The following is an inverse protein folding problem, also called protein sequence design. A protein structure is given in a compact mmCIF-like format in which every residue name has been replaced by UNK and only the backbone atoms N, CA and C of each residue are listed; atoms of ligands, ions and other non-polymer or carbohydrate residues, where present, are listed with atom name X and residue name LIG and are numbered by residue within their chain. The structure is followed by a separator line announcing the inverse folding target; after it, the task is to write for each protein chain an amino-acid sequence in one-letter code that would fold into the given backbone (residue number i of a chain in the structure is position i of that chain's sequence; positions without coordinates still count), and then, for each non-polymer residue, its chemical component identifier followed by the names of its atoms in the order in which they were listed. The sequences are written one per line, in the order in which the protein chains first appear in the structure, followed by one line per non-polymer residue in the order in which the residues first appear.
data_IF_761508704147
#
_entry.id   IF_761508704147
#
_cell.length_a   1.000
_cell.length_b   1.000
_cell.length_c   1.000
_cell.angle_alpha   90.00
_cell.angle_beta   90.00
_cell.angle_gamma   90.00
#
_symmetry.space_group_name_H-M   'P 1'
#
loop_
_entity.id
_entity.type
_entity.pdbx_description
1 polymer ?
#
# COMPACT_ATOMS: atom_id res chain seq x y z
N UNK A 1 -9.27 -23.18 -13.28
CA UNK A 1 -9.99 -21.79 -12.54
C UNK A 1 -9.40 -20.37 -13.07
N UNK A 2 -10.36 -19.28 -12.40
CA UNK A 2 -10.37 -18.05 -12.92
C UNK A 2 -9.18 -17.65 -12.32
N UNK A 3 -8.00 -17.16 -13.12
CA UNK A 3 -6.34 -16.50 -12.57
C UNK A 3 -6.47 -15.17 -11.63
N UNK A 4 -7.87 -14.29 -11.30
CA UNK A 4 -8.09 -13.32 -10.75
C UNK A 4 -8.21 -13.86 -9.20
N UNK A 5 -9.08 -15.17 -8.99
CA UNK A 5 -9.04 -15.58 -7.49
C UNK A 5 -8.04 -16.20 -6.87
N UNK A 6 -7.19 -16.38 -7.26
CA UNK A 6 -5.98 -16.97 -6.49
C UNK A 6 -5.27 -15.62 -6.41
N UNK A 7 -5.02 -15.20 -7.42
CA UNK A 7 -4.75 -13.56 -6.84
C UNK A 7 -5.23 -12.97 -5.58
N UNK A 8 -6.55 -12.54 -5.95
CA UNK A 8 -7.28 -11.91 -4.72
C UNK A 8 -6.91 -12.85 -3.51
N UNK A 9 -6.65 -14.12 -3.51
CA UNK A 9 -6.08 -15.08 -2.16
C UNK A 9 -4.98 -14.85 -1.80
N UNK A 10 -4.19 -14.43 -2.23
CA UNK A 10 -2.45 -13.78 -2.47
C UNK A 10 -2.54 -12.59 -1.58
N UNK A 11 -3.33 -11.63 -2.24
CA UNK A 11 -3.56 -9.78 -1.56
C UNK A 11 -4.11 -10.35 -0.27
N UNK A 12 -5.08 -11.01 -0.12
CA UNK A 12 -5.58 -11.04 1.65
C UNK A 12 -4.80 -11.73 2.35
N UNK A 13 -4.09 -12.30 1.98
CA UNK A 13 -2.80 -12.59 3.02
C UNK A 13 -1.94 -11.39 3.92
N UNK A 14 -1.59 -9.98 2.86
CA UNK A 14 -1.90 -8.66 3.41
C UNK A 14 -2.35 -8.45 4.66
N UNK A 15 -2.19 -7.73 5.93
CA UNK A 15 -2.84 -7.05 7.09
C UNK A 15 -3.26 -6.00 6.62
N UNK A 16 -4.19 -5.48 6.61
CA UNK A 16 -4.87 -4.87 5.82
C UNK A 16 -6.03 -4.91 4.57
N UNK A 17 -5.51 -5.63 3.94
CA UNK A 17 -6.11 -6.08 2.64
C UNK A 17 -7.38 -7.15 2.51
N UNK A 18 -8.52 -6.51 2.37
CA UNK A 18 -9.80 -7.07 2.29
C UNK A 18 -10.19 -7.31 0.68
N UNK A 19 -11.23 -8.84 1.08
CA UNK A 19 -12.07 -9.10 -0.60
C UNK A 19 -12.27 -8.04 -1.60
N UNK A 20 -13.02 -6.62 -0.60
CA UNK A 20 -13.17 -5.64 -1.72
C UNK A 20 -11.75 -5.02 -2.43
N UNK A 21 -11.14 -5.08 -1.14
CA UNK A 21 -9.54 -3.81 -1.89
C UNK A 21 -8.90 -5.54 -2.91
N UNK A 22 -8.73 -6.35 -2.52
CA UNK A 22 -7.90 -7.52 -3.18
C UNK A 22 -8.34 -7.32 -5.02
N UNK A 23 -9.92 -7.78 -5.14
CA UNK A 23 -10.82 -7.59 -6.06
C UNK A 23 -10.83 -6.19 -6.88
N UNK A 24 -10.73 -5.41 -6.40
CA UNK A 24 -10.33 -3.71 -7.20
C UNK A 24 -9.28 -3.22 -7.77
N UNK A 25 -8.14 -4.39 -6.79
CA UNK A 25 -6.87 -4.55 -6.93
C UNK A 25 -6.72 -5.13 -8.56
N UNK A 26 -6.97 -6.33 -8.25
CA UNK A 26 -6.38 -7.39 -9.61
C UNK A 26 -7.43 -6.56 -10.69
N UNK A 27 -8.61 -6.06 -10.40
CA UNK A 27 -9.10 -5.70 -11.68
C UNK A 27 -8.91 -4.41 -11.84
N UNK A 28 -8.29 -3.85 -11.98
CA UNK A 28 -7.92 -2.49 -11.93
C UNK A 28 -6.00 -2.58 -12.81
N UNK A 29 -5.10 -3.67 -12.10
CA UNK A 29 -3.68 -4.00 -12.24
C UNK A 29 -3.71 -5.28 -12.54
N UNK A 30 -4.14 -5.93 -13.49
CA UNK A 30 -3.75 -7.36 -13.82
C UNK A 30 -2.66 -7.52 -13.71
N UNK A 31 -1.62 -7.89 -14.24
CA UNK A 31 -0.71 -8.46 -13.22
C UNK A 31 0.86 -7.50 -12.97
N UNK A 32 0.72 -6.08 -12.89
CA UNK A 32 1.30 -5.14 -12.39
C UNK A 32 2.84 -4.72 -12.76
N UNK A 33 2.91 -5.89 -14.59
CA UNK A 33 3.68 -5.17 -15.22
C UNK A 33 3.90 -3.78 -15.83
N UNK A 34 2.74 -3.14 -15.68
CA UNK A 34 2.37 -1.71 -16.02
C UNK A 34 3.49 -0.99 -15.57
N UNK A 35 3.64 -1.11 -14.53
CA UNK A 35 4.62 -0.47 -13.41
C UNK A 35 6.15 -1.12 -13.20
N UNK A 36 7.07 -0.69 -13.48
CA UNK A 36 8.66 -0.83 -13.19
C UNK A 36 8.99 -1.41 -11.87
N UNK A 37 8.11 -0.47 -10.76
CA UNK A 37 8.49 -0.80 -9.07
C UNK A 37 7.06 -0.54 -8.36
N UNK A 38 7.20 -1.31 -7.48
CA UNK A 38 5.60 -0.57 -6.40
C UNK A 38 6.06 1.08 -6.18
N UNK A 39 6.66 1.55 -6.12
CA UNK A 39 6.44 3.37 -5.80
C UNK A 39 6.09 3.74 -7.20
N UNK A 40 6.24 3.14 -8.17
CA UNK A 40 5.25 4.17 -9.28
C UNK A 40 3.70 3.53 -8.86
N UNK A 41 3.72 2.15 -8.57
CA UNK A 41 2.01 1.92 -8.60
C UNK A 41 1.32 2.73 -7.16
N UNK A 42 2.23 2.75 -6.08
CA UNK A 42 1.73 4.01 -4.69
C UNK A 42 1.55 5.83 -5.57
N UNK A 43 2.97 5.59 -6.35
CA UNK A 43 2.56 7.23 -6.67
C UNK A 43 0.86 7.50 -7.85
N UNK A 44 1.17 6.24 -8.52
CA UNK A 44 -0.40 6.02 -9.13
C UNK A 44 -1.43 5.88 -8.49
N UNK A 45 -1.66 5.32 -7.34
CA UNK A 45 -2.82 5.95 -6.25
C UNK A 45 -2.93 6.75 -6.02
N UNK A 46 -1.96 7.86 -6.00
CA UNK A 46 -2.20 9.39 -5.56
C UNK A 46 -1.25 8.78 -3.43
N UNK A 47 -0.66 7.68 -3.29
CA UNK A 47 -0.50 7.52 -2.11
C UNK A 47 1.31 7.99 -1.72
N UNK A 48 1.51 8.81 -2.45
CA UNK A 48 3.28 9.69 -2.32
C UNK A 48 2.51 11.14 -2.30
N UNK A 49 3.80 11.74 -1.66
CA UNK A 49 3.34 13.29 -2.09
C UNK A 49 4.30 13.26 -3.39
N UNK A 50 3.99 14.17 -4.06
CA UNK A 50 4.44 14.80 -4.91
C UNK A 50 5.92 15.30 -5.27
N UNK A 51 6.36 15.19 -6.33
CA UNK A 51 8.13 15.45 -6.20
C UNK A 51 8.32 16.63 -7.06
N UNK A 52 8.71 17.66 -6.71
CA UNK A 52 9.27 19.25 -7.73
C UNK A 52 10.81 18.90 -7.54
N UNK A 53 11.43 19.03 -8.88
CA UNK A 53 12.77 18.95 -8.73
C UNK A 53 13.20 20.17 -9.26
N UNK A 54 13.28 21.76 -9.08
CA UNK A 54 14.37 22.71 -9.95
C UNK A 54 15.69 22.58 -9.36
N UNK A 55 16.36 23.09 -10.55
CA UNK A 55 18.01 23.15 -10.06
C UNK A 55 19.20 22.45 -9.21
N UNK A 56 18.30 20.95 -9.07
CA UNK A 56 19.17 20.11 -8.34
C UNK A 56 18.57 19.96 -7.07
N UNK A 57 17.63 20.60 -6.45
CA UNK A 57 17.10 20.47 -5.29
C UNK A 57 15.62 19.54 -5.30
N UNK A 58 15.67 18.82 -4.65
CA UNK A 58 14.47 17.81 -4.73
C UNK A 58 13.63 18.45 -3.53
N UNK A 59 12.59 18.69 -3.81
CA UNK A 59 11.26 19.15 -2.75
C UNK A 59 9.95 18.32 -3.38
N UNK A 60 9.90 17.62 -1.76
CA UNK A 60 8.57 17.16 -1.61
C UNK A 60 7.04 18.12 -1.14
N UNK A 61 6.29 18.06 -1.96
CA UNK A 61 5.11 18.68 -2.07
C UNK A 61 3.81 17.72 -1.46
N UNK A 62 2.42 18.30 -1.95
CA UNK A 62 1.32 17.68 -0.99
C UNK A 62 1.22 16.59 -1.90
N UNK A 63 0.16 15.05 -1.05
CA UNK A 63 0.13 14.27 -1.77
C UNK A 63 -1.39 14.67 -2.74
N UNK A 64 -1.03 14.21 -4.24
CA UNK A 64 -1.70 14.62 -5.09
C UNK A 64 -3.13 13.62 -5.55
N UNK A 65 -3.39 12.81 -5.08
CA UNK A 65 -4.35 12.05 -4.82
C UNK A 65 -4.98 12.26 -6.05
N UNK A 66 -4.38 12.05 -7.51
CA UNK A 66 -4.78 12.12 -9.03
C UNK A 66 -4.73 11.19 -9.30
N UNK A 67 -4.92 10.01 -8.25
CA UNK A 67 -5.00 8.30 -8.46
C UNK A 67 -6.57 8.25 -8.61
N UNK A 68 -7.20 6.83 -8.63
CA UNK A 68 -8.05 5.79 -8.47
C UNK A 68 -8.52 6.53 -6.92
N UNK A 69 -9.61 6.97 -6.64
CA UNK A 69 -10.80 7.51 -5.56
C UNK A 69 -10.96 6.32 -4.49
N UNK A 70 -11.23 5.38 -5.21
CA UNK A 70 -12.03 3.88 -4.79
C UNK A 70 -10.98 3.17 -4.08
N UNK A 71 -9.46 2.83 -4.64
CA UNK A 71 -8.55 1.82 -4.58
C UNK A 71 -8.19 2.70 -3.43
N UNK A 72 -7.80 3.59 -3.49
CA UNK A 72 -7.33 4.69 -2.58
C UNK A 72 -7.82 4.51 -1.12
N UNK A 73 -8.99 4.88 -1.21
CA UNK A 73 -9.64 4.59 0.14
C UNK A 73 -10.04 3.48 0.44
N UNK A 74 -10.34 2.56 0.19
CA UNK A 74 -9.76 0.81 0.30
C UNK A 74 -8.40 0.94 1.41
N UNK A 75 -7.65 0.95 0.78
CA UNK A 75 -5.89 0.93 0.94
C UNK A 75 -5.96 1.56 2.46
N UNK A 76 -6.34 2.90 2.35
CA UNK A 76 -6.54 3.94 3.78
C UNK A 76 -7.42 3.73 4.83
N UNK A 77 -8.46 2.84 4.37
CA UNK A 77 -9.27 2.22 5.13
C UNK A 77 -8.52 1.32 6.01
N UNK A 78 -8.05 0.11 5.18
CA UNK A 78 -7.23 -0.85 5.24
C UNK A 78 -6.08 -0.42 6.57
N UNK A 79 -4.98 0.64 5.61
CA UNK A 79 -4.23 1.23 6.87
C UNK A 79 -4.74 1.66 8.03
N UNK A 80 -5.77 2.13 8.78
CA UNK A 80 -6.26 2.66 9.83
C UNK A 80 -7.11 1.37 10.44
N UNK A 81 -7.69 -0.10 9.86
CA UNK A 81 -7.74 -0.76 10.96
C UNK A 81 -6.77 -1.30 11.26
N UNK A 82 -5.53 -1.66 10.80
CA UNK A 82 -3.88 -2.02 11.12
C UNK A 82 -3.73 -0.90 12.36
N UNK A 83 -3.60 0.34 12.50
CA UNK A 83 -3.53 1.15 13.12
C UNK A 83 -4.25 1.07 14.45
N UNK A 84 -5.54 1.05 14.18
CA UNK A 84 -6.68 0.88 15.14
C UNK A 84 -6.14 -0.72 16.34
N UNK A 85 -5.26 -1.49 16.28
CA UNK A 85 -4.93 -2.60 17.11
C UNK A 85 -3.19 -2.18 17.49
N UNK A 86 -2.36 -1.18 16.68
CA UNK A 86 -1.21 -1.15 16.57
C UNK A 86 -0.61 -1.00 17.80
N UNK A 87 -0.91 -0.65 18.41
CA UNK A 87 -0.55 -0.11 20.13
C UNK A 87 -0.41 -1.43 21.30
N UNK A 88 -1.64 -2.10 20.58
CA UNK A 88 -1.17 -3.34 21.44
C UNK A 88 -0.74 -4.62 20.65
N UNK A 89 0.02 -4.36 19.73
CA UNK A 89 0.91 -5.32 19.25
C UNK A 89 2.51 -5.18 19.35
N UNK A 90 3.32 -5.91 19.10
CA UNK A 90 4.91 -6.20 19.51
C UNK A 90 5.40 -5.91 18.09
N UNK A 91 4.24 -6.44 17.54
CA UNK A 91 5.16 -6.78 15.63
C UNK A 91 6.22 -6.15 14.91
N UNK A 92 7.21 -6.26 13.85
CA UNK A 92 7.42 -5.32 13.68
C UNK A 92 6.91 -4.25 12.62
N UNK A 93 5.44 -4.49 12.33
CA UNK A 93 4.60 -3.64 11.65
C UNK A 93 3.81 -2.43 12.33
N UNK A 94 3.78 -2.97 13.09
CA UNK A 94 3.30 -2.37 14.67
C UNK A 94 3.71 -1.11 15.05
N UNK A 95 4.96 -1.74 15.10
CA UNK A 95 5.96 -0.88 15.88
C UNK A 95 6.45 0.23 15.10
N UNK A 96 6.74 0.06 13.72
CA UNK A 96 7.40 1.11 12.45
C UNK A 96 5.78 2.19 12.56
N UNK A 97 4.63 1.36 12.58
CA UNK A 97 3.57 2.82 12.33
C UNK A 97 2.89 3.67 13.26
N UNK A 98 3.45 2.57 14.79
CA UNK A 98 3.42 3.79 15.94
C UNK A 98 4.39 4.51 15.86
N UNK A 99 6.05 4.43 15.38
CA UNK A 99 7.04 5.39 15.55
C UNK A 99 6.89 6.78 14.20
N UNK A 100 6.19 6.16 13.39
CA UNK A 100 5.48 6.96 12.28
C UNK A 100 4.77 7.88 13.03
N UNK A 101 3.38 7.29 13.42
CA UNK A 101 2.15 8.10 13.96
C UNK A 101 2.84 8.82 15.26
N UNK A 102 3.96 8.62 16.18
CA UNK A 102 4.37 9.71 16.81
C UNK A 102 4.99 10.88 16.26
N UNK A 103 6.15 10.19 15.10
CA UNK A 103 6.60 11.28 14.91
C UNK A 103 6.24 12.40 14.00
N UNK A 104 5.20 12.17 13.22
CA UNK A 104 4.62 12.80 11.76
C UNK A 104 3.23 12.99 12.06
N UNK A 105 2.44 12.20 13.01
CA UNK A 105 1.22 12.41 13.23
C UNK A 105 -0.26 11.02 12.43
N UNK A 106 -0.76 10.93 12.86
CA UNK A 106 -1.83 9.87 12.70
C UNK A 106 -2.38 9.87 11.28
N UNK A 107 -3.04 11.01 10.61
CA UNK A 107 -3.08 10.88 9.03
C UNK A 107 -1.73 10.57 8.14
N UNK A 108 -0.64 10.74 8.56
CA UNK A 108 0.76 10.94 8.20
C UNK A 108 1.21 9.54 7.84
N UNK A 109 0.60 8.85 9.20
CA UNK A 109 1.40 7.54 9.53
C UNK A 109 -0.03 6.15 8.51
N UNK A 110 -1.05 6.96 8.12
CA UNK A 110 -2.00 5.80 7.91
C UNK A 110 -1.66 6.45 6.42
N UNK A 111 -1.45 6.80 5.86
CA UNK A 111 -0.75 7.14 4.45
C UNK A 111 0.50 6.24 3.92
N UNK A 112 1.57 6.80 5.08
CA UNK A 112 2.68 5.92 4.73
C UNK A 112 2.53 4.31 4.63
N UNK A 113 1.96 3.44 5.90
CA UNK A 113 1.30 2.60 5.23
C UNK A 113 0.19 1.83 4.47
N UNK A 114 -0.44 2.91 4.26
CA UNK A 114 -1.17 2.69 2.67
C UNK A 114 0.02 2.70 1.36
N UNK A 115 0.42 3.21 1.51
CA UNK A 115 1.47 3.61 0.21
C UNK A 115 2.32 2.33 0.38
N UNK A 116 2.74 1.69 1.87
CA UNK A 116 3.75 0.44 2.12
C UNK A 116 2.77 -0.45 1.57
N UNK A 117 1.68 -0.85 1.87
CA UNK A 117 0.48 -1.83 1.38
C UNK A 117 0.85 -1.69 0.14
N UNK A 118 0.35 -0.50 -0.32
CA UNK A 118 0.53 -1.00 -2.55
C UNK A 118 1.91 -1.02 -2.84
N UNK A 119 2.74 -1.43 -2.15
CA UNK A 119 3.94 -1.28 -3.07
C UNK A 119 4.05 -2.99 -2.41
N UNK A 120 3.62 -3.95 -1.71
CA UNK A 120 3.16 -5.22 -1.52
C UNK A 120 2.50 -5.72 -2.41
N UNK A 121 1.05 -5.31 -2.58
CA UNK A 121 0.39 -5.69 -3.33
C UNK A 121 1.05 -5.75 -4.97
N UNK A 122 1.91 -4.73 -5.59
CA UNK A 122 2.48 -4.65 -6.20
C UNK A 122 3.62 -6.11 -6.31
N UNK A 123 4.09 -6.28 -5.58
CA UNK A 123 5.37 -6.97 -5.53
C UNK A 123 4.24 -8.78 -5.44
N UNK A 124 3.16 -8.67 -5.06
CA UNK A 124 2.48 -9.72 -5.26
C UNK A 124 1.99 -10.05 -6.51
N UNK A 125 1.39 -9.26 -7.31
CA UNK A 125 0.98 -8.91 -8.72
C UNK A 125 2.07 -9.20 -9.50
N UNK A 126 3.33 -8.58 -9.47
CA UNK A 126 4.60 -8.86 -10.25
C UNK A 126 5.33 -10.12 -10.46
N UNK A 127 5.32 -10.55 -8.63
CA UNK A 127 6.10 -11.62 -8.80
C UNK A 127 4.97 -13.20 -9.02
N UNK A 128 3.98 -13.20 -8.11
CA UNK A 128 2.97 -14.28 -8.40
C UNK A 128 3.23 -14.76 -7.14
N UNK A 129 3.85 -16.13 -7.07
CA UNK A 129 3.93 -17.13 -6.13
C UNK A 129 5.33 -17.24 -5.53
N UNK A 130 5.95 -16.67 -5.85
CA UNK A 130 7.44 -16.19 -5.46
C UNK A 130 7.29 -15.12 -4.44
N UNK A 131 6.62 -14.33 -4.25
CA UNK A 131 6.47 -13.55 -2.98
C UNK A 131 6.38 -14.33 -1.14
N UNK A 132 7.40 -14.11 -1.05
CA UNK A 132 7.34 -14.62 0.34
C UNK A 132 7.30 -13.47 1.86
N UNK A 133 5.83 -12.83 1.78
CA UNK A 133 5.53 -12.22 2.39
C UNK A 133 6.11 -11.79 3.81
N UNK A 134 7.12 -10.64 3.94
CA UNK A 134 7.66 -10.66 5.55
C UNK A 134 6.64 -10.06 6.61
N UNK A 135 5.55 -9.89 6.71
CA UNK A 135 4.49 -9.76 7.33
C UNK A 135 3.80 -11.11 7.93
N UNK A 136 4.09 -13.10 7.24
CA UNK A 136 3.23 -13.14 7.91
C UNK A 136 3.52 -13.93 9.25
N UNK A 137 3.89 -13.36 10.34
CA UNK A 137 4.33 -13.69 11.57
C UNK A 137 3.79 -12.58 12.32
#
# INVERSE_FOLDING_TARGET
EIPNHERCRQLMQLKGVGAMTASALVSAIADGKEFSNGRQLAAWLGLTPSQYSSGGKQKLGRITKAGDNYIRSLLVQGARSIMASAERKEDPLSKWVCDVKDRRGYWRAAIALAAKNARHCWAILHYGESFESYYST
#
